data_IF_013592188167
#
_entry.id   IF_013592188167
#
_cell.length_a   1.000
_cell.length_b   1.000
_cell.length_c   1.000
_cell.angle_alpha   90.00
_cell.angle_beta   90.00
_cell.angle_gamma   90.00
#
_symmetry.space_group_name_H-M   'P 1'
#
loop_
_entity.id
_entity.type
_entity.pdbx_description
1 polymer ?
#
# COMPACT_ATOMS: atom_id res chain seq x y z
N UNK A 1 25.61 -27.72 -10.77
CA UNK A 1 24.89 -27.56 -11.08
C UNK A 1 24.60 -26.65 -10.45
N UNK A 2 24.50 -25.94 -10.70
CA UNK A 2 23.72 -24.88 -10.37
C UNK A 2 23.05 -24.62 -10.64
N UNK A 3 22.75 -24.11 -10.94
CA UNK A 3 21.90 -23.75 -11.27
C UNK A 3 20.66 -23.82 -11.25
N UNK A 4 20.36 -24.55 -10.29
CA UNK A 4 19.37 -24.66 -10.13
C UNK A 4 18.96 -23.21 -8.36
N UNK A 5 19.86 -22.94 -8.55
CA UNK A 5 20.13 -21.79 -7.77
C UNK A 5 19.17 -20.66 -8.31
N UNK A 6 19.37 -20.31 -9.25
CA UNK A 6 19.57 -19.07 -9.91
C UNK A 6 18.06 -19.36 -10.10
N UNK A 7 17.22 -20.14 -10.18
CA UNK A 7 15.78 -20.38 -10.82
C UNK A 7 15.42 -19.75 -9.54
N UNK A 8 15.57 -20.17 -8.37
CA UNK A 8 15.14 -19.63 -7.43
C UNK A 8 14.69 -18.12 -7.55
N UNK A 9 15.72 -18.13 -7.27
CA UNK A 9 15.62 -16.30 -7.05
C UNK A 9 14.58 -15.65 -8.35
N UNK A 10 14.70 -16.24 -9.37
CA UNK A 10 13.87 -15.84 -10.24
C UNK A 10 12.73 -15.05 -9.88
N UNK A 11 12.07 -16.51 -9.24
CA UNK A 11 10.77 -16.39 -8.76
C UNK A 11 10.11 -15.69 -8.27
N UNK A 12 10.96 -15.21 -7.47
CA UNK A 12 10.53 -14.32 -6.49
C UNK A 12 10.45 -13.30 -6.61
N UNK A 13 11.10 -12.64 -7.55
CA UNK A 13 10.88 -11.61 -8.04
C UNK A 13 9.69 -10.77 -8.18
N UNK A 14 8.86 -11.43 -8.86
CA UNK A 14 7.77 -10.50 -9.82
C UNK A 14 7.06 -10.57 -9.24
N UNK A 15 6.55 -11.37 -8.57
CA UNK A 15 5.07 -10.96 -7.63
C UNK A 15 5.69 -10.52 -6.30
N UNK A 16 6.91 -10.77 -5.99
CA UNK A 16 7.44 -10.29 -4.70
C UNK A 16 7.04 -9.18 -4.18
N UNK A 17 6.65 -8.70 -2.60
CA UNK A 17 5.98 -7.96 -2.14
C UNK A 17 7.24 -7.08 -1.94
N UNK A 18 6.89 -5.54 -1.59
CA UNK A 18 7.81 -4.32 -1.18
C UNK A 18 8.80 -5.17 -0.20
N UNK A 19 10.16 -4.95 -0.13
CA UNK A 19 11.19 -5.56 0.76
C UNK A 19 11.08 -5.08 2.32
N UNK A 20 11.37 -6.32 2.90
CA UNK A 20 11.19 -6.25 4.79
C UNK A 20 11.98 -5.27 5.16
N UNK A 21 11.59 -5.07 6.03
CA UNK A 21 12.36 -3.78 7.04
C UNK A 21 12.50 -4.32 8.95
N UNK A 22 13.22 -3.72 9.65
CA UNK A 22 13.35 -4.19 10.45
C UNK A 22 11.88 -3.72 11.26
N UNK A 23 10.83 -2.89 10.84
CA UNK A 23 9.34 -2.38 10.82
C UNK A 23 8.52 -2.77 10.10
N UNK A 24 8.56 -3.15 9.09
CA UNK A 24 7.78 -3.75 8.07
C UNK A 24 8.31 -5.06 7.37
N UNK A 25 7.54 -6.06 7.65
CA UNK A 25 8.12 -7.58 7.42
C UNK A 25 7.42 -7.80 5.52
N UNK A 26 6.01 -6.87 5.52
CA UNK A 26 5.33 -7.13 4.24
C UNK A 26 4.29 -6.24 3.90
N UNK A 27 4.04 -5.53 2.68
CA UNK A 27 3.06 -4.81 2.36
C UNK A 27 2.31 -4.88 1.18
N UNK A 28 1.14 -4.69 1.00
CA UNK A 28 0.60 -4.64 -0.15
C UNK A 28 -0.62 -3.82 -0.43
N UNK A 29 -1.00 -3.62 -1.07
CA UNK A 29 -2.49 -2.87 -1.43
C UNK A 29 -2.94 -3.15 -3.20
N UNK A 30 -4.30 -3.31 -3.21
CA UNK A 30 -4.77 -2.81 -4.18
C UNK A 30 -6.10 -2.04 -4.65
N UNK A 31 -6.25 -2.29 -5.85
CA UNK A 31 -7.56 -0.84 -6.04
C UNK A 31 -8.45 -2.05 -7.15
N UNK A 32 -9.76 -2.14 -6.86
CA UNK A 32 -10.72 -2.04 -7.46
C UNK A 32 -11.61 -1.38 -7.96
N UNK A 33 -12.85 -1.31 -9.03
CA UNK A 33 -14.20 -0.83 -8.97
C UNK A 33 -15.02 -1.32 -8.48
N UNK A 34 -16.16 -0.52 -8.18
CA UNK A 34 -16.92 -1.34 -7.00
C UNK A 34 -18.20 -1.34 -8.23
N UNK A 35 -19.14 -1.99 -7.70
CA UNK A 35 -20.56 -1.61 -8.88
C UNK A 35 -21.18 -0.53 -9.28
N UNK A 36 -21.03 0.28 -7.88
CA UNK A 36 -21.24 1.41 -7.75
C UNK A 36 -20.52 2.68 -8.44
N UNK A 37 -19.38 2.14 -8.83
CA UNK A 37 -18.46 3.38 -10.00
C UNK A 37 -16.80 3.82 -8.95
N UNK A 38 -17.02 3.28 -7.78
CA UNK A 38 -16.25 3.77 -6.75
C UNK A 38 -15.00 3.18 -6.84
N UNK A 39 -13.80 3.45 -6.54
CA UNK A 39 -12.60 2.91 -6.25
C UNK A 39 -12.59 2.46 -5.20
N UNK A 40 -12.50 1.21 -4.95
CA UNK A 40 -11.93 0.43 -3.52
C UNK A 40 -10.46 0.39 -3.22
N UNK A 41 -10.07 0.92 -2.42
CA UNK A 41 -8.50 0.60 -2.43
C UNK A 41 -8.30 -0.10 -0.94
N UNK A 42 -7.89 -1.40 -1.08
CA UNK A 42 -7.57 -2.17 0.22
C UNK A 42 -6.19 -2.13 0.46
N UNK A 43 -5.83 -2.37 1.80
CA UNK A 43 -4.48 -2.35 1.95
C UNK A 43 -4.32 -3.35 3.28
N UNK A 44 -2.83 -4.09 3.11
CA UNK A 44 -2.69 -4.74 4.47
C UNK A 44 -0.60 -4.94 4.43
N UNK A 45 -0.95 -4.47 5.61
CA UNK A 45 0.62 -4.75 6.16
C UNK A 45 0.70 -5.53 7.87
N UNK A 46 1.75 -5.94 7.77
CA UNK A 46 2.37 -6.78 8.40
C UNK A 46 3.64 -6.42 8.93
N UNK A 47 3.92 -6.28 10.19
CA UNK A 47 4.52 -6.00 10.76
C UNK A 47 5.66 -7.50 11.73
N UNK A 48 7.13 -7.30 12.15
CA UNK A 48 7.74 -8.47 12.36
C UNK A 48 7.10 -8.45 14.31
N UNK A 49 6.62 -7.49 15.04
CA UNK A 49 6.08 -7.65 16.08
C UNK A 49 5.02 -6.42 16.26
N UNK A 50 4.26 -6.27 17.42
CA UNK A 50 3.76 -5.39 17.95
C UNK A 50 4.41 -3.93 17.71
N UNK A 51 3.38 -3.02 16.95
CA UNK A 51 3.89 -1.60 16.63
C UNK A 51 3.06 -0.82 17.19
N UNK A 52 3.73 0.63 17.67
CA UNK A 52 3.03 1.63 18.51
C UNK A 52 1.93 2.14 17.19
N UNK A 53 2.53 1.79 16.52
CA UNK A 53 0.84 2.42 15.14
C UNK A 53 1.66 1.83 13.89
N UNK A 54 0.77 0.96 13.07
CA UNK A 54 1.01 0.76 11.86
C UNK A 54 -0.09 0.47 10.76
N UNK A 55 0.51 1.25 9.63
CA UNK A 55 -0.63 1.12 8.85
C UNK A 55 -0.18 2.27 7.40
N UNK A 56 -1.12 3.02 7.33
CA UNK A 56 -0.80 3.66 5.94
C UNK A 56 -0.69 5.55 6.98
N UNK A 57 0.56 5.91 5.78
CA UNK A 57 0.29 7.77 6.25
C UNK A 57 -0.54 8.15 5.05
N UNK A 58 -0.33 7.91 3.96
CA UNK A 58 -1.06 8.36 2.98
C UNK A 58 -1.03 7.46 1.61
N UNK A 59 -2.72 7.40 1.10
CA UNK A 59 -2.50 6.96 -0.42
C UNK A 59 -3.10 8.01 -1.38
N UNK A 60 -2.30 8.42 -1.80
CA UNK A 60 -2.60 9.16 -3.19
C UNK A 60 -3.23 8.41 -4.58
N UNK A 61 -4.68 9.20 -4.95
CA UNK A 61 -5.37 8.31 -5.76
C UNK A 61 -4.94 9.31 -6.74
N UNK A 62 -4.12 8.52 -8.09
CA UNK A 62 -3.80 9.20 -9.13
C UNK A 62 -4.76 8.33 -10.86
N UNK A 63 -4.70 9.70 -11.82
CA UNK A 63 -5.43 9.60 -12.76
C UNK A 63 -4.58 9.41 -14.06
N UNK A 64 -4.47 8.33 -14.88
CA UNK A 64 -3.59 8.84 -16.29
C UNK A 64 -4.66 10.07 -17.13
N UNK A 65 -3.29 10.64 -17.53
CA UNK A 65 -4.31 12.00 -17.93
C UNK A 65 -4.34 11.19 -20.11
N UNK A 66 -2.97 10.30 -19.93
CA UNK A 66 -3.12 9.87 -21.47
C UNK A 66 -1.11 9.91 -21.74
N UNK A 67 -0.20 10.78 -21.08
CA UNK A 67 0.74 11.00 -20.84
C UNK A 67 1.38 11.29 -19.33
N UNK A 68 0.51 11.21 -18.72
CA UNK A 68 1.10 11.26 -16.95
C UNK A 68 0.16 10.81 -16.21
N UNK A 69 0.74 10.39 -14.90
CA UNK A 69 -0.60 10.44 -13.69
C UNK A 69 -0.23 11.50 -12.93
N UNK A 70 -1.80 12.17 -12.53
CA UNK A 70 -1.68 13.14 -11.74
C UNK A 70 -2.64 12.29 -10.83
N UNK A 71 -2.15 13.66 -9.36
CA UNK A 71 -2.38 12.87 -8.35
C UNK A 71 -3.94 13.95 -8.43
N UNK A 72 -4.74 13.40 -7.98
CA UNK A 72 -6.23 13.61 -7.60
C UNK A 72 -6.94 13.84 -6.31
N UNK A 73 -6.12 13.11 -5.37
CA UNK A 73 -6.51 12.89 -4.31
C UNK A 73 -5.65 12.33 -3.30
N UNK A 74 -5.40 12.81 -1.88
CA UNK A 74 -4.28 12.14 -0.92
C UNK A 74 -5.12 12.09 -0.01
N UNK A 75 -5.69 10.26 1.08
CA UNK A 75 -5.83 10.33 2.31
C UNK A 75 -4.64 10.34 2.84
N UNK A 76 -4.66 10.81 3.89
CA UNK A 76 -3.64 10.78 4.73
C UNK A 76 -4.16 10.73 6.32
N UNK A 77 -3.14 10.10 6.84
CA UNK A 77 -3.30 10.32 8.60
C UNK A 77 -2.47 11.31 9.07
N UNK A 78 -3.02 11.61 10.29
CA UNK A 78 -4.30 11.42 10.47
C UNK A 78 -5.55 11.98 10.22
N UNK A 79 -5.37 12.86 9.51
CA UNK A 79 -7.15 13.24 8.82
C UNK A 79 -8.48 11.97 8.40
N UNK A 80 -7.32 10.87 8.59
CA UNK A 80 -8.19 9.73 8.05
C UNK A 80 -7.98 8.66 8.71
N UNK A 81 -8.39 8.59 10.11
CA UNK A 81 -7.88 8.00 11.20
C UNK A 81 -7.83 6.40 11.15
N UNK A 82 -8.72 5.92 10.30
CA UNK A 82 -8.58 4.77 9.81
C UNK A 82 -7.30 4.24 9.22
N UNK A 83 -6.55 4.80 8.83
CA UNK A 83 -5.51 4.58 7.55
C UNK A 83 -4.30 3.77 8.62
N UNK A 84 -4.75 4.19 10.36
CA UNK A 84 -3.43 3.22 11.09
C UNK A 84 -4.20 2.66 12.20
N UNK A 85 -3.72 1.29 12.87
CA UNK A 85 -4.49 0.87 13.78
C UNK A 85 -3.02 0.85 14.68
N UNK A 86 -3.31 0.76 16.08
CA UNK A 86 -2.60 1.53 17.30
C UNK A 86 -2.27 -0.12 18.21
N UNK A 87 -0.97 -0.52 18.70
CA UNK A 87 -0.71 -2.14 19.16
C UNK A 87 -1.06 -3.10 18.33
N UNK A 88 -0.25 -2.90 17.21
CA UNK A 88 -1.14 -4.30 16.66
C UNK A 88 0.02 -4.59 15.44
N UNK A 89 0.55 -5.77 14.93
CA UNK A 89 1.20 -6.43 14.39
C UNK A 89 0.90 -7.03 13.04
N UNK A 90 -0.47 -6.11 12.78
CA UNK A 90 -1.22 -6.29 11.19
C UNK A 90 -2.25 -5.68 11.31
N UNK A 91 -2.10 -4.51 10.03
CA UNK A 91 -3.38 -4.01 9.91
C UNK A 91 -3.56 -4.02 8.27
N UNK A 92 -5.01 -4.09 8.43
CA UNK A 92 -5.65 -3.95 7.10
C UNK A 92 -6.82 -2.86 7.23
N UNK A 93 -7.08 -2.32 5.83
CA UNK A 93 -8.26 -1.49 6.16
C UNK A 93 -8.32 -1.28 4.34
N UNK A 94 -9.75 -0.69 4.37
CA UNK A 94 -10.18 -0.44 2.91
C UNK A 94 -10.68 0.89 2.85
N UNK A 95 -10.47 1.78 1.88
CA UNK A 95 -11.25 3.04 1.99
C UNK A 95 -11.69 3.16 0.00
N UNK A 96 -12.48 3.81 0.14
CA UNK A 96 -13.25 4.38 -0.92
C UNK A 96 -13.22 5.91 -1.71
N UNK A 97 -12.93 5.81 -3.02
CA UNK A 97 -12.79 7.16 -3.34
C UNK A 97 -13.76 7.17 -4.69
N UNK A 98 -14.82 8.13 -5.16
CA UNK A 98 -15.10 8.33 -6.04
C UNK A 98 -14.58 9.19 -6.78
N UNK A 99 -14.28 8.84 -8.12
CA UNK A 99 -13.59 9.07 -9.26
C UNK A 99 -14.85 10.30 -9.87
N UNK A 100 -13.41 11.10 -9.92
CA UNK A 100 -14.08 12.40 -10.96
C UNK A 100 -13.97 12.04 -12.23
N UNK A 101 -13.34 10.86 -12.96
CA UNK A 101 -13.43 11.02 -14.45
C UNK A 101 -13.54 9.05 -14.59
N UNK A 102 -14.73 8.69 -14.14
CA UNK A 102 -14.74 6.99 -14.23
C UNK A 102 -14.34 6.45 -15.18
N UNK A 103 -14.55 6.84 -16.53
CA UNK A 103 -14.17 5.78 -17.54
C UNK A 103 -12.08 6.21 -17.62
N UNK A 104 -11.57 7.33 -16.73
CA UNK A 104 -10.03 7.11 -16.68
C UNK A 104 -8.99 5.74 -16.08
N UNK A 105 -8.07 5.88 -16.39
CA UNK A 105 -7.51 4.87 -15.59
C UNK A 105 -7.19 5.49 -14.44
N UNK A 106 -6.81 4.70 -13.46
CA UNK A 106 -6.61 4.56 -12.01
C UNK A 106 -5.56 3.91 -11.03
N UNK A 107 -4.79 4.48 -10.26
CA UNK A 107 -3.87 4.25 -9.43
C UNK A 107 -3.65 4.48 -8.12
N UNK A 108 -3.36 3.57 -7.41
CA UNK A 108 -3.00 4.67 -5.79
C UNK A 108 -1.81 3.75 -5.53
N UNK A 109 -0.76 4.71 -4.82
CA UNK A 109 0.52 4.98 -4.33
C UNK A 109 0.22 5.41 -3.10
N UNK A 110 0.20 4.07 -2.42
CA UNK A 110 0.15 3.82 -0.87
C UNK A 110 1.43 3.92 -0.22
N UNK A 111 1.75 5.04 1.19
CA UNK A 111 2.98 5.13 1.78
C UNK A 111 2.76 4.26 2.88
N UNK A 112 2.94 3.07 3.31
CA UNK A 112 2.72 2.59 4.75
C UNK A 112 3.62 2.95 5.43
N UNK A 113 3.56 3.04 6.76
CA UNK A 113 4.31 3.41 7.84
C UNK A 113 4.64 2.39 9.20
N UNK A 114 5.34 2.10 9.81
CA UNK A 114 5.24 1.45 11.17
C UNK A 114 5.95 2.14 12.26
N UNK A 115 5.89 2.10 13.40
CA UNK A 115 6.90 2.55 14.23
C UNK A 115 6.56 2.14 16.07
N UNK A 116 7.47 2.22 16.28
CA UNK A 116 7.66 1.87 18.18
C UNK A 116 8.36 2.56 18.75
N UNK A 117 8.95 1.88 20.01
CA UNK A 117 9.88 3.02 21.21
C UNK A 117 11.04 3.64 20.15
N UNK A 118 11.72 2.39 19.49
CA UNK A 118 12.64 2.23 18.83
C UNK A 118 13.16 2.94 17.64
N UNK A 119 11.97 3.53 16.82
CA UNK A 119 12.35 4.17 15.66
C UNK A 119 10.84 3.70 14.76
N UNK A 120 10.94 4.20 13.68
CA UNK A 120 10.06 3.85 12.10
C UNK A 120 10.65 3.39 11.28
N UNK A 121 9.44 3.39 10.22
CA UNK A 121 10.00 2.84 8.74
C UNK A 121 8.54 3.44 7.94
N UNK A 122 9.18 3.63 6.76
CA UNK A 122 8.08 3.70 5.75
C UNK A 122 8.23 2.81 4.34
N UNK A 123 7.41 2.58 3.95
CA UNK A 123 7.81 1.66 2.59
C UNK A 123 6.71 2.09 1.22
N UNK A 124 6.85 2.01 0.37
CA UNK A 124 5.44 2.42 -0.72
C UNK A 124 5.16 1.30 -1.60
N UNK A 125 4.10 1.39 -1.95
CA UNK A 125 3.54 0.45 -2.74
C UNK A 125 2.56 0.84 -3.97
N UNK A 126 2.56 0.24 -5.78
CA UNK A 126 1.84 1.11 -6.35
C UNK A 126 0.64 0.29 -6.56
N UNK A 127 -0.23 0.33 -6.80
CA UNK A 127 -1.86 -0.38 -6.91
C UNK A 127 -2.21 -0.16 -8.48
N UNK A 128 -2.98 -0.81 -9.45
CA UNK A 128 -2.86 -0.41 -10.26
C UNK A 128 -4.32 -1.53 -10.74
#
# INVERSE_FOLDING_TARGET
MLVIFSILLATTIFAAPARASAYLSAYYANITKTSSGDLSIHFQVIAPAIMDQLGVSRISVQRYTGSYWRTEYNFTYPETPELQGKDVGIYSETVLYTPQYPDSRYRAVVTFYASNSSGSDTGSYTAS
#
